data_IF_596610309893
#
_entry.id   IF_596610309893
#
_cell.length_a   1.000
_cell.length_b   1.000
_cell.length_c   1.000
_cell.angle_alpha   90.00
_cell.angle_beta   90.00
_cell.angle_gamma   90.00
#
_symmetry.space_group_name_H-M   'P 1'
#
loop_
_entity.id
_entity.type
_entity.pdbx_description
1 polymer ?
#
# COMPACT_ATOMS: atom_id res chain seq x y z
N UNK A 1 17.65 45.50 -2.32
CA UNK A 1 16.95 44.11 -3.38
C UNK A 1 16.65 43.29 -1.74
N UNK A 2 15.97 42.95 -0.75
CA UNK A 2 15.59 41.92 0.09
C UNK A 2 15.16 40.76 -0.40
N UNK A 3 15.97 39.81 -0.36
CA UNK A 3 16.14 38.35 -0.66
C UNK A 3 15.11 38.29 0.97
N UNK A 4 13.78 37.82 0.97
CA UNK A 4 12.67 37.38 2.04
C UNK A 4 13.28 36.43 2.33
N UNK A 5 13.81 36.41 3.78
CA UNK A 5 13.36 35.53 4.76
C UNK A 5 12.06 34.61 4.61
N UNK A 6 11.84 33.33 4.44
CA UNK A 6 10.93 32.65 5.38
C UNK A 6 11.67 31.34 5.46
N UNK A 7 12.27 30.72 6.39
CA UNK A 7 12.37 29.92 7.21
C UNK A 7 10.94 28.99 6.90
N UNK A 8 11.48 27.88 6.15
CA UNK A 8 10.45 26.81 6.07
C UNK A 8 9.83 26.16 7.64
N UNK A 9 8.52 26.68 8.09
CA UNK A 9 8.44 26.20 9.57
C UNK A 9 8.26 25.11 9.79
N UNK A 10 8.94 24.34 10.43
CA UNK A 10 9.05 22.92 10.43
C UNK A 10 8.20 21.96 11.00
N UNK A 11 6.93 22.07 9.96
CA UNK A 11 5.74 21.29 9.82
C UNK A 11 6.45 19.77 8.88
N UNK A 12 6.00 18.64 8.92
CA UNK A 12 5.84 17.35 7.92
C UNK A 12 5.01 16.96 6.92
N UNK A 13 5.16 17.79 6.18
CA UNK A 13 3.66 17.71 5.21
C UNK A 13 3.66 16.24 4.70
N UNK A 14 2.33 16.19 3.33
CA UNK A 14 1.60 14.95 3.56
C UNK A 14 3.17 14.42 1.84
N UNK A 15 3.66 15.01 1.36
CA UNK A 15 5.21 14.45 0.33
C UNK A 15 6.36 13.87 1.01
N UNK A 16 5.89 14.23 2.57
CA UNK A 16 7.25 13.13 3.42
C UNK A 16 6.40 11.52 3.63
N UNK A 17 5.50 11.71 3.62
CA UNK A 17 4.43 10.15 4.01
C UNK A 17 4.18 9.44 2.91
N UNK A 18 4.54 7.95 3.21
CA UNK A 18 3.93 7.29 2.08
C UNK A 18 3.25 6.79 2.71
N UNK A 19 1.48 6.23 1.65
CA UNK A 19 0.48 5.79 1.87
C UNK A 19 1.22 3.68 3.06
N UNK A 20 0.58 4.05 4.03
CA UNK A 20 0.61 2.59 4.79
C UNK A 20 0.07 1.82 3.74
N UNK A 21 -1.03 1.73 3.09
CA UNK A 21 -2.21 0.70 2.43
C UNK A 21 -1.26 0.40 1.74
N UNK A 22 -0.80 1.32 0.82
CA UNK A 22 0.29 0.90 -0.56
C UNK A 22 1.63 0.31 -0.01
N UNK A 23 2.24 0.34 0.69
CA UNK A 23 3.57 0.42 1.46
C UNK A 23 3.54 -0.90 1.99
N UNK A 24 2.45 -1.30 2.40
CA UNK A 24 1.82 -3.08 2.63
C UNK A 24 1.81 -3.82 1.82
N UNK A 25 0.97 -3.43 0.52
CA UNK A 25 1.14 -4.39 -0.82
C UNK A 25 2.99 -4.10 -1.19
N UNK A 26 3.58 -3.32 -1.32
CA UNK A 26 4.89 -3.29 -1.45
C UNK A 26 5.59 -4.30 -0.94
N UNK A 27 5.36 -4.82 0.39
CA UNK A 27 6.26 -5.72 1.06
C UNK A 27 5.79 -7.10 0.95
N UNK A 28 4.03 -7.34 0.84
CA UNK A 28 3.97 -8.26 -0.22
C UNK A 28 3.97 -9.26 -1.45
N UNK A 29 4.42 -7.42 -2.32
CA UNK A 29 5.14 -8.15 -3.27
C UNK A 29 6.72 -8.61 -3.37
N UNK A 30 7.57 -8.49 -2.32
CA UNK A 30 8.70 -9.16 -1.51
C UNK A 30 8.66 -10.50 -1.74
N UNK A 31 7.45 -10.72 -1.28
CA UNK A 31 7.35 -12.30 -0.84
C UNK A 31 6.52 -12.69 -2.08
N UNK A 32 6.02 -12.26 -2.90
CA UNK A 32 5.75 -13.11 -4.22
C UNK A 32 6.95 -12.85 -4.75
N UNK A 33 7.97 -12.30 -4.79
CA UNK A 33 9.05 -11.96 -5.81
C UNK A 33 10.21 -13.60 -5.06
N UNK A 34 10.30 -13.98 -3.84
CA UNK A 34 10.43 -15.28 -3.44
C UNK A 34 9.91 -16.35 -3.88
N UNK A 35 9.05 -16.32 -4.13
CA UNK A 35 7.87 -17.23 -4.70
C UNK A 35 8.25 -17.44 -6.60
N UNK A 36 8.60 -16.13 -6.92
CA UNK A 36 9.19 -16.17 -8.41
C UNK A 36 10.58 -16.42 -8.40
N UNK A 37 11.21 -16.39 -7.51
CA UNK A 37 13.00 -16.69 -7.76
C UNK A 37 13.10 -18.18 -8.22
N UNK A 38 13.72 -18.40 -8.84
CA UNK A 38 14.54 -20.09 -9.56
C UNK A 38 15.32 -20.40 -8.67
N UNK A 39 15.82 -19.55 -7.71
CA UNK A 39 17.25 -19.94 -6.87
C UNK A 39 16.38 -20.57 -5.86
N UNK A 40 15.03 -20.09 -5.46
CA UNK A 40 14.21 -20.77 -4.35
C UNK A 40 14.24 -22.05 -4.80
N UNK A 41 13.87 -23.58 -3.95
CA UNK A 41 13.63 -24.87 -4.28
C UNK A 41 11.99 -24.55 -4.56
N UNK A 42 11.67 -25.45 -5.39
CA UNK A 42 10.51 -25.57 -5.90
C UNK A 42 9.13 -25.61 -4.31
N UNK A 43 9.50 -26.15 -3.67
CA UNK A 43 8.69 -26.49 -2.54
C UNK A 43 8.46 -25.07 -1.81
N UNK A 44 9.80 -24.30 -2.05
CA UNK A 44 9.45 -22.81 -1.05
C UNK A 44 9.38 -21.98 -1.68
N UNK A 45 9.29 -22.01 -3.27
CA UNK A 45 8.52 -21.03 -3.86
C UNK A 45 7.11 -21.49 -3.88
N UNK A 46 6.49 -22.29 -3.68
CA UNK A 46 5.03 -22.81 -3.29
C UNK A 46 4.65 -22.34 -1.91
N UNK A 47 5.81 -22.51 -1.05
CA UNK A 47 4.89 -21.72 0.61
C UNK A 47 5.16 -20.25 0.30
N UNK A 48 6.30 -19.40 -0.24
CA UNK A 48 5.77 -17.88 -0.10
C UNK A 48 4.75 -17.74 -1.07
N UNK A 49 4.00 -18.77 -1.99
CA UNK A 49 2.76 -17.99 -2.76
C UNK A 49 1.48 -18.75 -2.00
N UNK A 50 1.44 -19.35 -1.38
CA UNK A 50 0.56 -19.60 -0.25
C UNK A 50 0.58 -18.16 1.29
N UNK A 51 2.15 -17.90 1.45
CA UNK A 51 2.12 -17.01 2.47
C UNK A 51 1.26 -15.80 1.39
N UNK A 52 2.00 -15.21 0.69
CA UNK A 52 1.64 -14.34 -0.42
C UNK A 52 0.04 -14.18 0.10
N UNK A 53 -0.70 -15.26 -0.79
CA UNK A 53 -2.12 -15.18 -0.66
C UNK A 53 -3.09 -15.09 0.30
N UNK A 54 -2.25 -15.63 1.25
CA UNK A 54 -2.87 -15.71 3.05
C UNK A 54 -3.09 -14.35 3.38
N UNK A 55 -1.72 -13.37 3.05
CA UNK A 55 -1.41 -12.25 3.55
C UNK A 55 -2.42 -11.29 2.92
N UNK A 56 -2.92 -11.56 1.84
CA UNK A 56 -3.69 -10.56 0.86
C UNK A 56 -5.39 -11.12 1.26
N UNK A 57 -5.42 -12.11 1.81
CA UNK A 57 -6.76 -12.05 2.27
C UNK A 57 -6.61 -11.48 2.80
N UNK A 58 -5.86 -11.80 4.27
CA UNK A 58 -5.92 -10.95 5.53
C UNK A 58 -5.84 -9.20 5.28
N UNK A 59 -5.38 -8.50 4.26
CA UNK A 59 -5.41 -7.56 3.82
C UNK A 59 -6.89 -6.70 3.29
N UNK A 60 -7.61 -7.72 3.00
CA UNK A 60 -8.88 -7.37 2.37
C UNK A 60 -9.71 -7.23 3.49
N UNK A 61 -9.53 -8.62 3.98
CA UNK A 61 -10.29 -8.48 5.47
C UNK A 61 -10.34 -7.02 6.93
N UNK A 62 -8.82 -6.70 6.73
CA UNK A 62 -8.99 -5.64 7.40
C UNK A 62 -8.63 -4.61 7.07
N UNK A 63 -7.89 -4.48 6.00
CA UNK A 63 -7.60 -2.96 5.84
C UNK A 63 -8.35 -2.35 4.78
N UNK A 64 -8.91 -3.22 3.50
CA UNK A 64 -10.08 -2.95 2.39
C UNK A 64 -11.42 -2.51 3.45
N UNK A 65 -11.83 -3.69 3.82
CA UNK A 65 -13.06 -3.07 4.84
C UNK A 65 -13.17 -2.18 5.70
N UNK A 66 -12.22 -1.44 6.22
CA UNK A 66 -11.58 -0.23 7.11
C UNK A 66 -11.90 0.71 6.37
N UNK A 67 -10.97 0.76 5.49
CA UNK A 67 -11.35 1.77 4.12
C UNK A 67 -12.43 2.26 3.03
N UNK A 68 -13.24 1.23 3.16
CA UNK A 68 -14.93 0.85 2.25
C UNK A 68 -15.42 1.78 3.81
N UNK A 69 -15.19 1.50 4.95
CA UNK A 69 -15.95 2.14 5.94
C UNK A 69 -15.54 3.81 6.43
N UNK A 70 -14.24 3.59 5.94
CA UNK A 70 -14.03 5.23 6.20
C UNK A 70 -14.39 6.18 5.34
N UNK A 71 -14.41 5.55 3.77
CA UNK A 71 -15.34 5.82 2.63
C UNK A 71 -16.99 6.71 3.03
N UNK A 72 -17.85 5.09 3.34
CA UNK A 72 -19.12 6.07 3.96
C UNK A 72 -19.07 6.71 5.08
N UNK A 73 -18.22 7.18 5.86
CA UNK A 73 -18.68 7.72 7.29
C UNK A 73 -18.26 9.21 6.95
N UNK A 74 -16.78 9.09 6.23
CA UNK A 74 -15.60 9.86 5.95
C UNK A 74 -14.79 10.32 5.06
N UNK A 75 -15.89 10.54 3.41
CA UNK A 75 -15.58 10.42 2.61
C UNK A 75 -14.27 11.18 2.09
N UNK A 76 -14.22 12.27 2.59
CA UNK A 76 -13.10 13.70 2.43
C UNK A 76 -11.94 13.59 3.38
N UNK A 77 -12.43 12.59 4.28
CA UNK A 77 -11.13 12.53 5.51
C UNK A 77 -9.71 12.41 4.90
N UNK A 78 -8.38 13.09 4.71
CA UNK A 78 -6.96 12.41 3.80
C UNK A 78 -6.76 11.77 5.23
N UNK A 79 -5.65 10.70 4.72
CA UNK A 79 -4.94 10.04 5.48
C UNK A 79 -3.23 11.15 5.18
N UNK A 80 -2.36 10.91 6.39
CA UNK A 80 -1.29 11.40 6.14
C UNK A 80 -0.42 11.29 4.84
N UNK A 81 -0.50 10.64 3.72
CA UNK A 81 -0.25 10.87 2.71
C UNK A 81 -1.15 11.90 1.71
N UNK A 82 -2.10 12.55 2.49
CA UNK A 82 -2.84 13.30 1.61
C UNK A 82 -4.12 12.67 0.67
N UNK A 83 -4.25 11.49 0.83
CA UNK A 83 -5.04 10.64 0.21
C UNK A 83 -6.51 10.61 0.82
N UNK A 84 -7.48 10.24 0.16
CA UNK A 84 -8.96 10.20 0.46
C UNK A 84 -8.96 8.47 0.71
N UNK A 85 -9.84 8.59 1.28
CA UNK A 85 -10.23 6.77 1.39
C UNK A 85 -10.77 6.31 -0.45
N UNK A 86 -11.05 6.64 -0.81
CA UNK A 86 -11.65 6.41 -2.32
C UNK A 86 -10.46 6.41 -3.05
N UNK A 87 -9.58 7.66 -3.30
CA UNK A 87 -8.33 7.82 -3.98
C UNK A 87 -7.47 6.33 -3.65
N UNK A 88 -7.69 5.84 -2.02
CA UNK A 88 -6.53 4.60 -1.35
C UNK A 88 -7.10 3.63 -1.79
N UNK A 89 -8.37 3.17 -2.37
CA UNK A 89 -9.26 2.38 -2.76
C UNK A 89 -8.83 2.19 -4.24
N UNK A 90 -8.89 3.28 -5.14
CA UNK A 90 -8.63 3.20 -6.25
C UNK A 90 -7.11 2.70 -6.72
N UNK A 91 -6.09 3.05 -5.98
CA UNK A 91 -4.66 2.99 -6.00
C UNK A 91 -4.39 1.42 -5.20
N UNK A 92 -5.34 1.27 -4.73
CA UNK A 92 -5.03 -0.23 -4.32
C UNK A 92 -5.14 -1.04 -4.89
N UNK A 93 -6.68 -0.90 -5.49
CA UNK A 93 -7.02 -1.86 -6.98
C UNK A 93 -6.20 -1.94 -8.27
N UNK A 94 -5.60 -0.91 -8.70
CA UNK A 94 -4.92 -0.66 -9.64
C UNK A 94 -3.51 -1.79 -9.20
N UNK A 95 -2.67 -1.77 -8.13
CA UNK A 95 -1.70 -2.05 -7.61
C UNK A 95 -2.00 -3.77 -7.28
N UNK A 96 -3.15 -4.13 -6.90
CA UNK A 96 -3.48 -5.48 -6.82
C UNK A 96 -3.86 -6.07 -7.90
N UNK A 97 -4.30 -5.70 -9.13
CA UNK A 97 -4.46 -6.13 -10.53
C UNK A 97 -3.21 -6.21 -10.99
N UNK A 98 -2.13 -5.21 -10.78
CA UNK A 98 -0.79 -5.92 -11.37
C UNK A 98 0.10 -7.04 -10.31
N UNK A 99 -0.25 -7.13 -9.04
CA UNK A 99 0.47 -8.15 -8.88
C UNK A 99 -0.57 -9.69 -8.81
N UNK A 100 -1.56 -9.72 -9.48
CA UNK A 100 -2.54 -10.75 -9.74
C UNK A 100 -2.58 -11.18 -10.97
N UNK A 101 -1.92 -10.78 -11.99
CA UNK A 101 -1.19 -10.76 -13.07
C UNK A 101 0.35 -11.68 -13.02
N UNK A 102 0.81 -11.43 -11.85
CA UNK A 102 2.25 -12.40 -11.78
C UNK A 102 2.51 -13.73 -10.84
N UNK A 103 0.39 -13.49 -10.49
CA UNK A 103 0.15 -15.01 -9.79
C UNK A 103 -0.12 -16.08 -11.00
#
# INVERSE_FOLDING_TARGET
MVIRDTAADGKIGPECFINRELSWLEFNQRVLEEAENPENPLMERLKFLAIFSSNLDEFFMVRVAGLKHQLERRPTRLCNAGLSPGEQLARISRRLHRLALRQ
#
